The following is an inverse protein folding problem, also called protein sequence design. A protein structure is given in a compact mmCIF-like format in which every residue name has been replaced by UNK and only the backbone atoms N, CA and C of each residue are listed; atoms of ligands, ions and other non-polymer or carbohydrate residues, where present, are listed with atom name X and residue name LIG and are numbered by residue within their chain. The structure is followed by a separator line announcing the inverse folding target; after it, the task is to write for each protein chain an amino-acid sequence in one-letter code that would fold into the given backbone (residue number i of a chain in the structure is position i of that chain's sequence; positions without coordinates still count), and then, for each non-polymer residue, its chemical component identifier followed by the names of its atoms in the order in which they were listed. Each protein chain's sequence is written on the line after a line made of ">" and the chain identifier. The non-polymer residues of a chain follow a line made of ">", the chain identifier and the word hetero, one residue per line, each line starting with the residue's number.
data_IF_589436503217
#
_entry.id   IF_589436503217
#
_cell.length_a   1.000
_cell.length_b   1.000
_cell.length_c   1.000
_cell.angle_alpha   90.00
_cell.angle_beta   90.00
_cell.angle_gamma   90.00
#
_symmetry.space_group_name_H-M   'P 1'
#
loop_
_entity.id
_entity.type
_entity.pdbx_description
1 polymer ?
#
# COMPACT_ATOMS: atom_id res chain seq x y z
N UNK A 1 -18.64 24.72 -14.97
CA UNK A 1 -17.99 23.59 -15.13
C UNK A 1 -16.65 24.57 -15.47
N UNK A 2 -15.78 24.74 -14.00
CA UNK A 2 -14.76 24.22 -14.64
C UNK A 2 -13.62 23.55 -14.19
N UNK A 3 -13.13 22.89 -15.31
CA UNK A 3 -12.32 21.60 -15.14
C UNK A 3 -10.45 22.20 -15.16
N UNK A 4 -10.34 22.83 -14.18
CA UNK A 4 -8.81 23.40 -13.78
C UNK A 4 -8.43 22.79 -12.21
N UNK A 5 -8.71 21.23 -11.90
CA UNK A 5 -8.16 20.68 -10.45
C UNK A 5 -7.13 21.09 -10.27
N UNK A 6 -6.84 22.05 -9.47
CA UNK A 6 -5.09 22.64 -8.78
C UNK A 6 -4.91 20.88 -7.92
N UNK A 7 -4.20 20.49 -8.29
CA UNK A 7 -3.52 19.17 -7.31
C UNK A 7 -2.23 19.78 -6.42
N UNK A 8 -2.78 20.18 -5.37
CA UNK A 8 -1.74 20.81 -4.42
C UNK A 8 -0.62 20.29 -4.31
N UNK A 9 0.86 21.58 -4.44
CA UNK A 9 2.17 21.24 -4.31
C UNK A 9 2.59 20.10 -3.45
N UNK A 10 2.08 19.72 -2.46
CA UNK A 10 2.05 19.07 -1.44
C UNK A 10 1.71 17.88 -1.25
N UNK A 11 0.58 17.80 -2.09
CA UNK A 11 0.04 16.28 -2.72
C UNK A 11 0.91 15.57 -3.93
N UNK A 12 1.14 16.67 -4.47
CA UNK A 12 2.27 16.08 -5.29
C UNK A 12 3.75 15.67 -4.64
N UNK A 13 4.51 16.45 -4.09
CA UNK A 13 5.39 16.30 -3.25
C UNK A 13 5.09 14.97 -2.61
N UNK A 14 4.32 14.77 -1.72
CA UNK A 14 3.93 13.58 -1.10
C UNK A 14 3.83 12.28 -1.74
N UNK A 15 3.29 12.39 -2.91
CA UNK A 15 2.70 11.44 -4.30
C UNK A 15 4.31 10.58 -4.39
N UNK A 16 5.18 11.42 -4.93
CA UNK A 16 6.31 11.61 -5.34
C UNK A 16 7.19 11.03 -4.30
N UNK A 17 7.32 11.13 -3.60
CA UNK A 17 8.21 10.93 -2.09
C UNK A 17 7.94 9.61 -1.52
N UNK A 18 6.31 9.06 -1.60
CA UNK A 18 6.18 7.66 -1.38
C UNK A 18 6.33 6.44 -2.38
N UNK A 19 6.06 7.26 -3.93
CA UNK A 19 5.87 6.31 -4.81
C UNK A 19 7.66 5.99 -5.32
N UNK A 20 8.19 6.57 -5.31
CA UNK A 20 9.65 6.82 -5.85
C UNK A 20 10.75 6.31 -5.24
N UNK A 21 10.46 5.11 -3.75
CA UNK A 21 11.63 4.85 -2.89
C UNK A 21 11.80 3.70 -3.18
N UNK A 22 12.79 3.17 -3.49
CA UNK A 22 13.69 2.18 -3.52
C UNK A 22 14.20 1.65 -1.90
N UNK A 23 13.93 -0.25 -2.23
CA UNK A 23 13.92 -0.77 -1.16
C UNK A 23 14.70 -1.59 -1.41
N UNK A 24 16.04 -2.52 -0.59
CA UNK A 24 16.47 -3.38 -0.79
C UNK A 24 16.12 -4.79 -0.57
N UNK A 25 15.12 -5.06 0.65
CA UNK A 25 14.35 -6.20 0.93
C UNK A 25 12.71 -5.78 0.88
N UNK A 26 11.82 -6.77 0.50
CA UNK A 26 10.45 -6.74 0.37
C UNK A 26 9.99 -6.12 2.16
N UNK A 27 11.09 -6.47 2.81
CA UNK A 27 10.68 -5.94 4.72
C UNK A 27 10.48 -4.83 4.82
N UNK A 28 11.49 -3.98 4.15
CA UNK A 28 11.72 -2.63 4.46
C UNK A 28 11.07 -1.74 3.32
N UNK A 29 10.38 -2.32 2.45
CA UNK A 29 8.87 -1.71 1.81
C UNK A 29 7.58 -1.72 2.49
N UNK A 30 7.64 -2.81 3.03
CA UNK A 30 6.69 -3.17 3.79
C UNK A 30 6.13 -2.60 5.02
N UNK A 31 6.95 -2.23 5.76
CA UNK A 31 7.31 -1.69 7.12
C UNK A 31 6.99 -0.34 6.57
N UNK A 32 7.69 0.82 5.59
CA UNK A 32 7.67 1.58 5.51
C UNK A 32 6.57 2.29 4.90
N UNK A 33 5.55 1.44 3.77
CA UNK A 33 4.17 1.86 3.35
C UNK A 33 3.70 1.37 4.41
N UNK A 34 3.26 1.07 5.35
CA UNK A 34 2.51 0.29 6.52
C UNK A 34 2.40 1.62 7.49
N UNK A 35 3.48 1.84 7.45
CA UNK A 35 4.00 3.24 8.70
C UNK A 35 3.44 4.33 8.07
N UNK A 36 3.27 4.50 6.90
CA UNK A 36 2.73 5.77 5.87
C UNK A 36 1.41 5.83 5.58
N UNK A 37 0.65 4.71 5.49
CA UNK A 37 -0.55 4.34 5.57
C UNK A 37 -1.44 4.39 7.18
N UNK A 38 -0.46 3.72 8.16
CA UNK A 38 -0.96 4.37 9.58
C UNK A 38 -0.86 5.86 9.80
N UNK A 39 0.10 6.70 9.06
CA UNK A 39 -0.07 7.96 9.51
C UNK A 39 -1.22 8.61 8.75
N UNK A 40 -2.15 7.94 7.42
CA UNK A 40 -3.26 8.43 6.38
C UNK A 40 -4.20 7.78 7.00
N UNK A 41 -4.35 7.17 8.06
CA UNK A 41 -5.28 6.38 8.83
C UNK A 41 -6.04 5.21 8.66
N UNK A 42 -5.00 4.38 7.88
CA UNK A 42 -5.20 2.85 7.66
C UNK A 42 -4.32 2.01 7.72
N UNK A 43 -4.51 0.55 7.69
CA UNK A 43 -3.59 -0.13 7.55
C UNK A 43 -3.05 -0.76 6.59
N UNK A 44 -2.04 -1.91 5.93
CA UNK A 44 -1.79 -2.59 4.32
C UNK A 44 -1.55 -4.19 4.81
N UNK A 45 -2.16 -5.01 4.06
CA UNK A 45 -1.96 -6.41 3.79
C UNK A 45 -1.38 -6.79 2.30
N UNK A 46 -0.55 -7.98 2.69
CA UNK A 46 0.05 -8.57 1.26
C UNK A 46 -1.03 -9.19 0.54
N UNK A 47 -1.58 -9.20 -0.98
CA UNK A 47 -2.32 -9.61 -1.71
C UNK A 47 -1.59 -10.71 -2.36
N UNK A 48 -1.07 -10.47 -3.33
CA UNK A 48 -0.77 -11.38 -4.75
C UNK A 48 0.74 -11.38 -4.91
N UNK A 49 1.19 -12.42 -5.30
CA UNK A 49 3.10 -12.30 -6.04
C UNK A 49 2.72 -12.72 -7.02
N UNK A 50 3.62 -12.32 -8.32
CA UNK A 50 3.88 -12.61 -9.30
C UNK A 50 5.18 -13.14 -9.76
N UNK A 51 5.48 -14.11 -10.41
CA UNK A 51 6.80 -14.75 -10.54
C UNK A 51 7.02 -15.01 -12.09
N UNK A 52 8.19 -14.80 -12.42
CA UNK A 52 8.68 -15.04 -13.73
C UNK A 52 8.54 -16.36 -13.92
N UNK A 53 7.60 -16.92 -14.84
CA UNK A 53 7.58 -18.20 -15.35
C UNK A 53 8.11 -19.16 -15.29
N UNK A 54 10.32 -19.08 -16.07
CA UNK A 54 10.96 -19.37 -16.22
C UNK A 54 11.81 -19.93 -15.07
N UNK A 55 11.97 -18.32 -14.05
CA UNK A 55 13.31 -18.92 -13.12
C UNK A 55 12.68 -18.75 -11.64
N UNK A 56 11.01 -18.67 -11.86
CA UNK A 56 10.31 -18.49 -10.04
C UNK A 56 10.53 -17.41 -10.02
N UNK A 57 11.45 -16.17 -10.00
CA UNK A 57 11.71 -14.90 -9.25
C UNK A 57 10.62 -14.25 -9.01
N UNK A 58 10.57 -13.18 -8.13
CA UNK A 58 9.16 -12.19 -7.93
C UNK A 58 9.58 -11.19 -9.01
N UNK A 59 8.58 -11.09 -9.81
CA UNK A 59 8.36 -9.74 -10.62
C UNK A 59 7.41 -8.38 -10.21
N UNK A 60 6.62 -9.35 -9.25
CA UNK A 60 6.18 -7.79 -8.86
C UNK A 60 4.63 -8.71 -7.57
N UNK A 61 4.56 -7.52 -6.50
CA UNK A 61 3.85 -7.94 -5.19
C UNK A 61 3.07 -6.87 -5.15
N UNK A 62 1.58 -7.40 -4.55
CA UNK A 62 0.87 -6.87 -4.63
C UNK A 62 0.47 -5.95 -3.06
N UNK A 63 -0.12 -4.89 -2.24
CA UNK A 63 -0.49 -4.86 -1.44
C UNK A 63 -1.62 -3.95 -1.67
N UNK A 64 -2.02 -4.08 -0.80
CA UNK A 64 -3.80 -3.64 -0.71
C UNK A 64 -4.14 -2.65 0.59
N UNK A 65 -5.16 -2.10 0.39
CA UNK A 65 -5.49 -1.92 2.41
C UNK A 65 -6.03 -2.96 2.38
N UNK A 66 -6.09 -3.02 3.69
CA UNK A 66 -6.39 -4.23 5.25
C UNK A 66 -8.14 -4.51 4.93
N UNK A 67 -8.68 -3.11 4.41
CA UNK A 67 -10.44 -2.87 4.26
C UNK A 67 -10.56 -3.37 2.72
N UNK A 68 -9.89 -3.69 1.88
CA UNK A 68 -10.30 -3.61 0.51
C UNK A 68 -10.62 -5.03 0.21
N UNK A 69 -11.83 -5.03 -0.33
CA UNK A 69 -12.35 -5.96 -0.93
C UNK A 69 -13.42 -6.38 0.72
N UNK A 70 -13.56 -6.22 1.67
CA UNK A 70 -13.98 -6.89 2.65
C UNK A 70 -14.49 -8.10 3.00
N UNK A 71 -13.38 -9.04 3.33
CA UNK A 71 -13.79 -10.60 3.99
C UNK A 71 -14.30 -10.74 4.90
N UNK A 72 -14.97 -11.81 4.77
CA UNK A 72 -16.41 -12.20 5.81
C UNK A 72 -15.67 -12.18 7.49
N UNK A 73 -17.15 -11.96 8.14
CA UNK A 73 -16.79 -11.74 9.74
C UNK A 73 -15.74 -12.22 10.38
N UNK A 74 -15.43 -13.36 9.89
CA UNK A 74 -14.36 -13.90 10.97
C UNK A 74 -12.66 -13.55 10.82
N UNK A 75 -12.36 -12.46 9.88
CA UNK A 75 -11.48 -11.62 9.80
C UNK A 75 -11.52 -10.01 10.38
N UNK A 76 -12.72 -9.87 10.54
CA UNK A 76 -12.80 -8.17 11.47
C UNK A 76 -12.94 -8.38 12.76
N UNK A 77 -12.52 -9.59 13.82
CA UNK A 77 -11.97 -9.08 15.07
C UNK A 77 -10.98 -9.38 15.79
N UNK A 78 -9.85 -8.41 14.85
CA UNK A 78 -8.92 -8.19 14.95
C UNK A 78 -8.29 -6.80 15.33
N UNK A 79 -9.17 -5.80 15.32
CA UNK A 79 -8.93 -4.70 15.47
C UNK A 79 -10.46 -4.16 16.76
N UNK A 80 -9.46 -4.39 18.10
CA UNK A 80 -9.68 -3.80 19.19
C UNK A 80 -9.71 -2.29 18.77
N UNK A 81 -11.06 -1.59 18.89
CA UNK A 81 -11.11 0.01 19.12
C UNK A 81 -10.19 0.01 20.22
N UNK A 82 -8.85 0.82 20.07
CA UNK A 82 -8.81 1.58 21.65
C UNK A 82 -8.86 3.03 21.14
#
# INVERSE_FOLDING_TARGET
>A
MEANGYVWLEEIEEYNYVANQNFNTEEDFFEFYNAYAFHKGFSVRKDKVRYKPSTKEVTWKRVVCSFEGYRSEKHLFLFPLS
#
